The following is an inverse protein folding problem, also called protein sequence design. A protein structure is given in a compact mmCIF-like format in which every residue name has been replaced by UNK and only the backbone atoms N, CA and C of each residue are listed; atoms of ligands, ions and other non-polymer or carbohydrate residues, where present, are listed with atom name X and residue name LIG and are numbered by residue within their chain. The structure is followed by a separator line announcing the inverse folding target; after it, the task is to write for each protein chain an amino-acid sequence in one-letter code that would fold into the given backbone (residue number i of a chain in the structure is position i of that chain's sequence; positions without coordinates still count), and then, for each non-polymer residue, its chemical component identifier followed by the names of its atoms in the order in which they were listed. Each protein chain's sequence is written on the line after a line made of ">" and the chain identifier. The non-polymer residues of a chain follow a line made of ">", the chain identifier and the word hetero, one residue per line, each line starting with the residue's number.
data_IF_417172344291
#
_entry.id   IF_417172344291
#
_cell.length_a   1.000
_cell.length_b   1.000
_cell.length_c   1.000
_cell.angle_alpha   90.00
_cell.angle_beta   90.00
_cell.angle_gamma   90.00
#
_symmetry.space_group_name_H-M   'P 1'
#
loop_
_entity.id
_entity.type
_entity.pdbx_description
1 polymer ?
#
# COMPACT_ATOMS: atom_id res chain seq x y z
N UNK A 1 -11.62 16.76 2.38
CA UNK A 1 -10.63 15.95 1.18
C UNK A 1 -9.93 15.19 0.68
N UNK A 2 -10.26 14.22 -0.01
CA UNK A 2 -8.80 13.51 -0.36
C UNK A 2 -7.52 13.93 -0.78
N UNK A 3 -6.30 13.87 -0.78
CA UNK A 3 -5.18 14.44 -1.75
C UNK A 3 -4.57 12.91 -2.52
N UNK A 4 -4.34 13.27 -3.48
CA UNK A 4 -3.27 12.22 -4.25
C UNK A 4 -1.75 11.82 -3.26
N UNK A 5 -1.21 10.79 -2.98
CA UNK A 5 0.11 10.48 -2.74
C UNK A 5 0.62 10.39 -3.92
N UNK A 6 1.79 10.85 -4.17
CA UNK A 6 2.77 10.81 -4.85
C UNK A 6 4.04 9.72 -5.10
N UNK A 7 3.38 8.86 -6.33
CA UNK A 7 4.32 7.78 -6.50
C UNK A 7 5.95 8.40 -6.65
N UNK A 8 6.96 7.86 -5.92
CA UNK A 8 8.33 8.52 -5.88
C UNK A 8 9.15 7.27 -6.62
N UNK A 9 8.83 5.87 -6.61
CA UNK A 9 9.73 5.17 -7.49
C UNK A 9 8.91 4.22 -6.91
N UNK A 10 9.13 3.21 -8.47
CA UNK A 10 8.36 1.40 -8.84
C UNK A 10 9.55 0.83 -8.63
N UNK A 11 9.92 -0.36 -8.41
CA UNK A 11 10.62 -1.50 -8.54
C UNK A 11 9.71 -2.78 -8.90
N UNK A 12 10.01 -3.23 -10.35
CA UNK A 12 8.85 -4.53 -10.42
C UNK A 12 9.44 -5.72 -10.76
N UNK A 13 9.15 -6.79 -9.95
CA UNK A 13 10.23 -7.96 -9.32
C UNK A 13 9.22 -8.74 -11.14
N UNK A 14 10.33 -8.87 -12.04
CA UNK A 14 9.93 -9.70 -13.42
C UNK A 14 10.37 -11.23 -12.93
N UNK A 15 9.53 -12.15 -13.34
CA UNK A 15 10.22 -13.42 -13.37
C UNK A 15 11.27 -13.75 -14.25
N UNK A 16 12.29 -13.18 -14.82
CA UNK A 16 13.53 -13.61 -15.72
C UNK A 16 14.27 -14.46 -15.07
N UNK A 17 13.62 -16.08 -15.01
CA UNK A 17 14.56 -16.89 -14.85
C UNK A 17 13.45 -18.80 -14.41
N UNK A 18 14.55 -19.43 -15.64
CA UNK A 18 13.97 -20.53 -15.84
C UNK A 18 13.48 -21.56 -14.51
N UNK A 19 13.03 -20.87 -13.56
CA UNK A 19 12.09 -21.69 -12.26
C UNK A 19 11.12 -20.65 -12.27
N UNK A 20 9.83 -21.38 -12.18
CA UNK A 20 8.67 -21.39 -12.26
C UNK A 20 7.71 -20.65 -11.65
N UNK A 21 8.08 -19.96 -10.50
CA UNK A 21 7.42 -19.08 -9.27
C UNK A 21 6.70 -18.16 -10.25
N UNK A 22 5.16 -18.02 -10.39
CA UNK A 22 4.92 -17.23 -11.05
C UNK A 22 4.38 -16.39 -10.16
N UNK A 23 5.54 -15.99 -9.59
CA UNK A 23 4.90 -14.19 -8.41
C UNK A 23 4.99 -12.80 -9.36
N UNK A 24 4.08 -12.57 -9.52
CA UNK A 24 3.78 -10.93 -9.94
C UNK A 24 4.53 -10.44 -8.86
N UNK A 25 5.28 -9.18 -8.49
CA UNK A 25 4.94 -8.43 -7.66
C UNK A 25 5.48 -6.87 -8.02
N UNK A 26 5.79 -6.14 -6.70
CA UNK A 26 6.29 -4.46 -7.28
C UNK A 26 5.97 -4.24 -5.72
N UNK A 27 7.06 -3.51 -5.73
CA UNK A 27 7.49 -2.61 -4.38
C UNK A 27 7.47 -1.16 -4.85
N UNK A 28 6.20 -0.26 -4.57
CA UNK A 28 6.69 1.20 -4.69
C UNK A 28 6.38 1.91 -3.80
N UNK A 29 7.22 3.35 -3.97
CA UNK A 29 7.44 4.14 -2.75
C UNK A 29 6.72 5.38 -2.91
N UNK A 30 5.81 5.90 -1.85
CA UNK A 30 5.06 6.94 -2.38
C UNK A 30 5.29 8.39 -1.19
N UNK A 31 4.94 9.51 -1.23
CA UNK A 31 5.16 10.65 -0.95
C UNK A 31 3.86 11.21 -0.56
N UNK A 32 3.13 10.97 1.03
CA UNK A 32 1.54 11.60 1.63
C UNK A 32 1.95 12.59 2.26
N UNK A 33 2.21 13.90 1.79
CA UNK A 33 2.24 14.44 2.89
C UNK A 33 4.06 15.15 2.71
N UNK A 34 4.07 14.63 4.31
CA UNK A 34 5.60 14.50 4.76
C UNK A 34 5.85 13.20 4.88
N UNK A 35 4.87 12.13 5.00
CA UNK A 35 5.37 10.96 5.17
C UNK A 35 5.44 9.68 4.05
N UNK A 36 6.66 8.76 3.77
CA UNK A 36 6.70 8.22 3.19
C UNK A 36 5.64 6.70 3.08
N UNK A 37 5.16 6.20 2.43
CA UNK A 37 4.63 5.23 2.13
C UNK A 37 5.10 3.83 1.64
N UNK A 38 6.04 3.23 2.21
CA UNK A 38 6.64 1.88 1.54
C UNK A 38 5.47 0.97 1.00
N UNK A 39 4.90 0.45 -0.13
CA UNK A 39 4.58 -0.64 -0.03
C UNK A 39 4.38 -1.49 -1.19
N UNK A 40 4.31 -2.75 -0.89
CA UNK A 40 4.57 -3.62 -1.80
C UNK A 40 3.11 -4.93 -2.11
N UNK A 41 3.12 -5.18 -3.72
CA UNK A 41 2.71 -5.95 -3.83
C UNK A 41 3.05 -7.49 -3.77
N UNK A 42 2.40 -8.56 -3.11
CA UNK A 42 3.06 -10.06 -3.17
C UNK A 42 1.84 -10.77 -3.86
N UNK A 43 2.34 -11.13 -4.43
CA UNK A 43 1.36 -12.92 -4.67
C UNK A 43 2.54 -14.57 -3.84
N UNK A 44 1.45 -15.11 -3.61
CA UNK A 44 2.03 -15.84 -2.55
C UNK A 44 1.17 -17.23 -2.60
N UNK A 45 1.36 -17.95 -3.84
CA UNK A 45 0.21 -18.58 -4.54
C UNK A 45 -0.82 -18.32 -4.71
N UNK A 46 -1.94 -18.86 -4.79
CA UNK A 46 -3.39 -17.78 -4.82
C UNK A 46 -4.16 -16.79 -4.74
N UNK A 47 -3.31 -16.33 -3.13
CA UNK A 47 -3.12 -15.18 -2.28
C UNK A 47 -2.86 -14.10 -3.00
N UNK A 48 -2.90 -13.28 -2.94
CA UNK A 48 -2.23 -11.95 -2.99
C UNK A 48 -2.38 -10.97 -1.80
N UNK A 49 -1.34 -10.17 -1.58
CA UNK A 49 -1.61 -9.40 -0.03
C UNK A 49 0.18 -7.82 -0.63
N UNK A 50 -1.30 -6.76 -0.11
CA UNK A 50 -0.61 -5.41 -0.13
C UNK A 50 0.29 -5.73 1.52
N UNK A 51 1.30 -5.53 1.13
CA UNK A 51 2.42 -5.24 2.01
C UNK A 51 2.71 -3.90 2.49
N UNK A 52 2.77 -3.28 3.64
CA UNK A 52 3.00 -1.51 3.51
C UNK A 52 3.89 -1.28 4.69
N UNK A 53 4.55 0.03 5.33
CA UNK A 53 5.05 0.57 5.95
C UNK A 53 4.59 1.89 6.10
N UNK A 54 4.50 2.87 6.37
CA UNK A 54 4.52 4.60 7.02
C UNK A 54 5.82 4.72 7.68
N UNK A 55 7.04 5.43 7.06
CA UNK A 55 7.95 5.91 6.95
C UNK A 55 7.75 7.62 7.51
N UNK A 56 8.57 8.25 7.90
CA UNK A 56 8.96 9.58 8.18
C UNK A 56 10.42 9.97 8.79
N UNK A 57 10.88 11.15 7.58
CA UNK A 57 12.54 11.45 7.89
C UNK A 57 12.83 11.80 9.49
N UNK A 58 12.14 12.55 9.95
CA UNK A 58 12.38 12.80 11.29
C UNK A 58 12.17 12.38 12.54
N UNK A 59 11.87 10.68 12.40
CA UNK A 59 11.35 10.13 13.55
C UNK A 59 10.06 10.36 14.26
N UNK A 60 9.02 11.34 14.02
CA UNK A 60 8.18 12.10 14.41
C UNK A 60 6.77 11.65 13.67
N UNK A 61 5.91 11.21 14.22
CA UNK A 61 5.02 10.40 13.44
C UNK A 61 3.80 10.92 13.61
N UNK A 62 2.55 9.89 12.72
CA UNK A 62 1.26 10.09 13.13
C UNK A 62 0.36 9.78 14.45
N UNK A 63 -0.52 10.63 14.80
CA UNK A 63 -0.88 10.48 16.64
C UNK A 63 -2.02 8.68 15.94
N UNK A 64 -2.71 8.78 14.74
CA UNK A 64 -3.52 7.60 14.28
C UNK A 64 -3.48 7.54 12.70
N UNK A 65 -3.54 6.47 12.54
CA UNK A 65 -3.66 6.01 10.96
C UNK A 65 -4.33 4.51 10.68
N UNK A 66 -4.78 4.47 9.13
CA UNK A 66 -5.37 3.38 8.91
C UNK A 66 -5.27 3.70 7.64
N UNK A 67 -5.21 1.85 7.34
CA UNK A 67 -5.51 1.84 5.61
C UNK A 67 -6.56 1.02 5.60
N UNK A 68 -6.85 1.71 4.45
CA UNK A 68 -8.42 0.89 4.01
C UNK A 68 -8.63 0.33 2.36
N UNK A 69 -8.77 -0.82 1.95
CA UNK A 69 -8.49 -1.48 1.21
C UNK A 69 -10.65 -1.20 0.55
N UNK A 70 -10.62 -0.93 -0.60
CA UNK A 70 -11.61 -0.07 -0.81
C UNK A 70 -11.90 -1.14 -2.12
N UNK A 71 -13.25 -1.69 -2.51
CA UNK A 71 -13.83 -2.22 -3.80
C UNK A 71 -13.66 -0.76 -5.12
N UNK A 72 -14.34 -1.00 -6.06
CA UNK A 72 -14.44 -0.40 -7.14
C UNK A 72 -15.46 0.74 -7.07
N UNK A 73 -16.01 0.74 -6.01
CA UNK A 73 -17.62 1.50 -5.98
C UNK A 73 -17.45 2.51 -4.77
N UNK A 74 -15.87 2.24 -4.20
CA UNK A 74 -15.63 3.11 -2.88
C UNK A 74 -15.98 2.42 -1.79
N UNK A 75 -16.83 0.91 -1.66
CA UNK A 75 -16.98 0.61 -0.52
C UNK A 75 -15.95 -0.29 0.80
N UNK A 76 -15.85 0.49 1.81
CA UNK A 76 -14.78 -0.41 2.50
C UNK A 76 -14.44 -1.96 2.97
N UNK A 77 -13.62 -2.80 2.29
CA UNK A 77 -13.35 -4.10 2.17
C UNK A 77 -12.60 -4.45 3.87
N UNK A 78 -11.57 -3.95 4.04
CA UNK A 78 -10.77 -4.30 4.99
C UNK A 78 -10.15 -2.59 5.60
N UNK A 79 -10.26 -2.67 6.54
CA UNK A 79 -9.52 -1.55 7.40
C UNK A 79 -8.53 -2.15 8.30
N UNK A 80 -7.41 -1.52 8.49
CA UNK A 80 -6.26 -1.85 9.18
C UNK A 80 -5.92 -0.36 10.35
N UNK A 81 -5.59 -0.48 11.63
CA UNK A 81 -4.70 0.45 12.23
C UNK A 81 -3.49 0.22 12.21
N UNK A 82 -3.55 1.90 12.05
CA UNK A 82 -1.28 1.64 11.51
C UNK A 82 -0.87 1.97 12.38
N UNK A 83 0.78 1.55 12.66
CA UNK A 83 1.22 1.47 13.65
C UNK A 83 2.28 2.22 13.44
N UNK A 84 3.18 3.45 14.18
CA UNK A 84 4.17 4.54 13.92
C UNK A 84 5.44 3.17 14.02
N UNK A 85 6.17 2.72 12.76
CA UNK A 85 7.24 1.99 12.08
C UNK A 85 6.96 0.93 12.46
N UNK A 86 5.45 0.24 12.38
CA UNK A 86 5.07 -0.99 11.75
C UNK A 86 4.42 -1.54 10.42
N UNK A 87 4.86 -2.64 10.42
CA UNK A 87 4.63 -2.71 8.90
C UNK A 87 2.50 -3.54 9.02
N UNK A 88 2.04 -3.14 8.08
CA UNK A 88 0.58 -3.46 7.83
C UNK A 88 0.66 -4.80 6.45
N UNK A 89 -0.63 -5.26 6.69
CA UNK A 89 -0.58 -6.47 5.82
C UNK A 89 -2.19 -6.78 5.50
N UNK A 90 -2.67 -6.38 4.28
CA UNK A 90 -4.05 -6.38 3.44
C UNK A 90 -3.79 -7.42 2.79
N UNK A 91 -5.62 -8.70 2.81
CA UNK A 91 -5.04 -9.50 1.56
C UNK A 91 -6.29 -8.84 0.64
N UNK A 92 -5.78 -8.92 -0.95
CA UNK A 92 -6.31 -8.27 -2.01
C UNK A 92 -6.78 -8.72 -3.58
N UNK A 93 -6.58 -10.07 -3.22
CA UNK A 93 -7.22 -10.75 -4.58
C UNK A 93 -6.45 -10.12 -5.86
N UNK A 94 -7.64 -9.64 -6.42
CA UNK A 94 -7.33 -9.03 -7.74
C UNK A 94 -7.07 -7.80 -7.36
N UNK A 95 -5.94 -7.30 -7.49
CA UNK A 95 -5.17 -5.86 -7.33
C UNK A 95 -6.03 -4.87 -7.96
N UNK A 96 -6.34 -5.34 -9.58
CA UNK A 96 -7.00 -3.67 -10.14
C UNK A 96 -8.18 -4.05 -10.20
N UNK A 97 -9.15 -5.29 -9.11
CA UNK A 97 -10.11 -4.37 -8.27
C UNK A 97 -10.74 -3.61 -7.37
N UNK A 98 -9.05 -2.91 -6.66
CA UNK A 98 -9.18 -2.08 -5.58
C UNK A 98 -8.62 -1.08 -6.15
N UNK A 99 -9.12 0.25 -4.64
CA UNK A 99 -8.25 1.35 -4.63
C UNK A 99 -7.84 1.18 -2.79
N UNK A 100 -6.80 1.82 -2.54
CA UNK A 100 -5.86 1.65 -1.56
C UNK A 100 -5.93 3.16 -0.89
N UNK A 101 -6.78 3.41 0.34
CA UNK A 101 -6.71 4.81 0.78
C UNK A 101 -5.33 4.35 2.12
N UNK A 102 -5.25 5.38 2.55
CA UNK A 102 -4.30 6.19 3.71
C UNK A 102 -4.33 6.89 4.44
N UNK A 103 -5.05 6.75 5.57
CA UNK A 103 -5.56 8.20 6.27
C UNK A 103 -4.62 8.54 7.93
N UNK A 104 -3.63 9.43 7.40
CA UNK A 104 -2.98 9.82 8.86
C UNK A 104 -3.45 11.07 9.26
N UNK A 105 -3.54 10.99 10.90
CA UNK A 105 -4.60 11.86 11.66
C UNK A 105 -5.98 11.89 10.97
N UNK A 106 -5.98 13.48 10.48
CA UNK A 106 -7.09 13.80 9.85
C UNK A 106 -7.45 13.98 8.45
N UNK A 107 -6.18 13.44 7.68
CA UNK A 107 -5.93 13.47 6.09
C UNK A 107 -6.01 12.36 5.35
N UNK A 108 -7.21 12.37 5.02
CA UNK A 108 -6.86 10.75 3.87
C UNK A 108 -6.28 11.02 2.53
N UNK A 109 -4.88 10.02 1.88
CA UNK A 109 -5.06 10.09 0.69
C UNK A 109 -5.13 9.01 -0.06
N UNK A 110 -5.25 9.41 -1.54
CA UNK A 110 -5.76 7.95 -2.46
C UNK A 110 -4.43 7.30 -2.88
N UNK A 111 -4.29 6.04 -2.58
CA UNK A 111 -2.91 5.85 -3.28
C UNK A 111 -3.54 4.80 -4.82
N UNK A 112 -2.90 5.41 -5.64
CA UNK A 112 -2.79 4.48 -6.81
C UNK A 112 -2.05 3.04 -7.15
N UNK A 113 -2.06 1.75 -7.20
CA UNK A 113 -2.27 0.48 -7.19
C UNK A 113 -1.58 0.32 -8.48
N UNK A 114 -2.36 0.64 -9.89
CA UNK A 114 -2.13 1.11 -10.82
C UNK A 114 -0.74 1.80 -11.28
#
# INVERSE_FOLDING_TARGET
>A
MKQAAILIMTSERNPSGLRTTTGTGWSKLYLAADYYLDLSYKQNGQQAFLVGQVLHEDGVSFSTGTATLLNPQGVPLQTTELTPKAGFRLAVGDLTAHRLELTLDQTTFDIALS
#
